data_IF_758333250061
#
_entry.id   IF_758333250061
#
_cell.length_a   1.000
_cell.length_b   1.000
_cell.length_c   1.000
_cell.angle_alpha   90.00
_cell.angle_beta   90.00
_cell.angle_gamma   90.00
#
_symmetry.space_group_name_H-M   'P 1'
#
loop_
_entity.id
_entity.type
_entity.pdbx_description
1 polymer ?
#
# COMPACT_ATOMS: atom_id res chain seq x y z
N UNK A 1 45.67 38.02 18.60
CA UNK A 1 44.69 37.56 19.08
C UNK A 1 43.90 37.86 17.34
N UNK A 2 43.96 36.83 16.45
CA UNK A 2 43.24 37.01 14.92
C UNK A 2 42.92 35.81 14.32
N UNK A 3 43.67 34.51 15.03
CA UNK A 3 43.39 33.40 14.52
C UNK A 3 41.91 32.66 14.59
N UNK A 4 41.52 33.01 15.62
CA UNK A 4 40.28 32.23 15.90
C UNK A 4 38.92 32.58 14.83
N UNK A 5 38.89 34.02 14.72
CA UNK A 5 37.74 34.55 13.59
C UNK A 5 37.47 33.94 12.23
N UNK A 6 38.71 33.63 11.63
CA UNK A 6 38.92 32.83 10.68
C UNK A 6 38.61 31.28 10.43
N UNK A 7 39.10 30.79 11.61
CA UNK A 7 38.11 29.14 11.77
C UNK A 7 36.92 28.83 12.09
N UNK A 8 35.86 30.05 12.76
CA UNK A 8 34.75 30.15 12.57
C UNK A 8 34.09 29.97 11.68
N UNK A 9 34.13 31.28 10.34
CA UNK A 9 34.27 31.72 9.48
C UNK A 9 34.23 30.43 8.35
N UNK A 10 34.91 29.10 8.38
CA UNK A 10 35.43 28.56 7.22
C UNK A 10 34.55 27.14 7.94
N UNK A 11 34.28 27.13 9.39
CA UNK A 11 33.41 25.85 9.79
C UNK A 11 32.18 26.36 9.48
N UNK A 12 31.42 27.64 9.65
CA UNK A 12 30.53 27.96 8.86
C UNK A 12 29.78 28.13 7.70
N UNK A 13 30.93 27.90 6.96
CA UNK A 13 30.60 27.89 5.43
C UNK A 13 30.76 26.32 5.11
N UNK A 14 31.67 25.60 5.20
CA UNK A 14 31.11 23.86 5.21
C UNK A 14 30.25 23.82 5.83
N UNK A 15 29.08 24.47 6.82
CA UNK A 15 27.73 23.31 7.26
C UNK A 15 26.76 23.79 5.98
N UNK A 16 26.99 25.10 5.77
CA UNK A 16 26.16 25.55 4.76
C UNK A 16 26.20 24.79 3.51
N UNK A 17 27.60 25.00 3.31
CA UNK A 17 27.67 24.05 1.67
C UNK A 17 27.13 22.26 1.86
N UNK A 18 27.63 21.59 3.29
CA UNK A 18 27.32 20.19 3.33
C UNK A 18 25.39 20.17 3.40
N UNK A 19 24.53 21.24 3.74
CA UNK A 19 23.19 21.39 3.67
C UNK A 19 23.00 21.51 2.24
N UNK A 20 23.65 22.49 1.51
CA UNK A 20 23.08 22.60 0.11
C UNK A 20 23.11 21.46 -0.77
N UNK A 21 24.55 20.76 -0.71
CA UNK A 21 25.04 19.10 -1.54
C UNK A 21 23.81 18.39 -0.64
N UNK A 22 23.30 18.18 0.73
CA UNK A 22 22.46 17.40 0.95
C UNK A 22 21.26 17.21 0.73
N UNK A 23 20.63 18.53 0.38
CA UNK A 23 19.43 19.07 -0.50
C UNK A 23 19.33 18.49 -1.91
N UNK A 24 20.66 19.17 -2.53
CA UNK A 24 21.07 19.03 -3.94
C UNK A 24 21.09 17.17 -3.93
N UNK A 25 21.78 16.52 -3.30
CA UNK A 25 21.39 14.99 -3.92
C UNK A 25 20.28 14.38 -3.02
N UNK A 26 19.21 15.00 -2.63
CA UNK A 26 17.83 14.84 -2.31
C UNK A 26 16.98 14.68 -3.16
N UNK A 27 17.15 15.99 -4.53
CA UNK A 27 16.68 16.40 -5.16
C UNK A 27 17.03 15.29 -6.93
N UNK A 28 18.68 15.24 -6.94
CA UNK A 28 19.31 14.36 -7.56
C UNK A 28 17.94 12.87 -7.25
N UNK A 29 17.90 12.32 -6.42
CA UNK A 29 17.52 11.09 -5.96
C UNK A 29 16.27 11.14 -6.42
N UNK A 30 15.21 12.27 -6.38
CA UNK A 30 13.84 11.94 -6.50
C UNK A 30 14.04 12.43 -7.89
N UNK A 31 14.52 13.34 -8.16
CA UNK A 31 14.56 13.60 -9.96
C UNK A 31 15.20 11.81 -11.35
N UNK A 32 15.87 11.28 -9.99
CA UNK A 32 16.18 9.69 -11.10
C UNK A 32 14.98 9.02 -11.02
N UNK A 33 14.16 8.91 -9.35
CA UNK A 33 12.97 8.27 -8.75
C UNK A 33 11.70 8.33 -9.85
N UNK A 34 11.44 9.75 -10.05
CA UNK A 34 10.40 10.07 -11.20
C UNK A 34 10.69 9.78 -12.96
N UNK A 35 11.89 9.63 -13.49
CA UNK A 35 12.76 9.22 -14.34
C UNK A 35 12.29 7.78 -14.56
N UNK A 36 12.46 6.74 -13.33
CA UNK A 36 12.10 5.38 -13.56
C UNK A 36 10.97 5.12 -13.24
N UNK A 37 9.90 6.39 -12.91
CA UNK A 37 8.57 5.72 -12.86
C UNK A 37 7.78 5.97 -14.29
N UNK A 38 8.56 7.36 -14.64
CA UNK A 38 8.00 7.47 -16.36
C UNK A 38 8.42 6.57 -17.20
N UNK A 39 9.65 5.92 -16.64
CA UNK A 39 9.81 4.48 -18.07
C UNK A 39 8.77 3.36 -17.90
N UNK A 40 8.37 3.23 -16.28
CA UNK A 40 7.63 1.97 -16.30
C UNK A 40 6.21 2.53 -16.96
N UNK A 41 6.02 3.70 -15.96
CA UNK A 41 4.32 3.94 -17.09
C UNK A 41 4.02 4.03 -18.48
N UNK A 42 5.28 4.44 -19.13
CA UNK A 42 5.54 4.10 -20.74
C UNK A 42 5.56 2.70 -20.87
N UNK A 43 5.67 1.84 -20.31
CA UNK A 43 5.99 0.50 -20.69
C UNK A 43 4.28 -0.18 -20.18
N UNK A 44 3.80 0.72 -19.64
CA UNK A 44 2.74 0.06 -18.93
C UNK A 44 1.30 0.01 -19.96
N UNK A 45 0.69 -1.23 -19.80
CA UNK A 45 -0.48 -1.57 -20.68
C UNK A 45 -1.44 -0.46 -20.21
N UNK A 46 -2.27 -0.34 -21.26
CA UNK A 46 -3.86 0.51 -20.79
C UNK A 46 -4.45 -0.07 -19.49
N UNK A 47 -4.97 1.10 -18.68
CA UNK A 47 -5.57 0.60 -17.69
C UNK A 47 -7.02 -0.16 -17.85
N UNK A 48 -7.46 -0.19 -18.76
CA UNK A 48 -8.70 -0.91 -19.52
C UNK A 48 -8.27 -2.12 -19.64
N UNK A 49 -7.24 -2.78 -19.83
CA UNK A 49 -6.82 -3.83 -19.98
C UNK A 49 -6.52 -5.16 -18.75
N UNK A 50 -5.91 -4.12 -17.52
CA UNK A 50 -5.90 -4.93 -16.18
C UNK A 50 -7.19 -4.88 -15.70
N UNK A 51 -7.98 -3.92 -16.16
CA UNK A 51 -9.20 -3.73 -15.29
C UNK A 51 -10.47 -4.95 -15.78
N UNK A 52 -10.19 -5.12 -17.27
CA UNK A 52 -10.58 -6.83 -18.10
C UNK A 52 -10.16 -7.74 -17.29
N UNK A 53 -8.94 -7.90 -16.92
CA UNK A 53 -8.04 -8.99 -16.44
C UNK A 53 -9.02 -9.51 -15.00
N UNK A 54 -9.38 -8.34 -13.92
CA UNK A 54 -9.78 -8.24 -12.69
C UNK A 54 -11.15 -8.26 -13.23
N UNK A 55 -12.00 -8.22 -14.29
CA UNK A 55 -13.30 -8.31 -14.30
C UNK A 55 -13.36 -10.19 -14.28
N UNK A 56 -12.67 -10.60 -15.46
CA UNK A 56 -13.12 -11.71 -15.67
C UNK A 56 -12.23 -12.83 -14.28
N UNK A 57 -11.26 -12.57 -13.79
CA UNK A 57 -11.29 -13.16 -12.64
C UNK A 57 -12.27 -13.47 -11.39
N UNK A 58 -12.51 -12.50 -11.18
CA UNK A 58 -13.72 -12.26 -10.44
C UNK A 58 -15.09 -12.55 -10.31
N UNK A 59 -15.82 -13.05 -12.11
CA UNK A 59 -16.70 -13.57 -12.63
C UNK A 59 -16.52 -14.84 -12.84
N UNK A 60 -15.04 -15.65 -12.86
CA UNK A 60 -14.80 -16.97 -13.23
C UNK A 60 -15.37 -17.81 -11.79
N UNK A 61 -15.06 -17.49 -10.80
CA UNK A 61 -15.21 -17.93 -9.64
C UNK A 61 -16.09 -17.68 -8.74
N UNK A 62 -17.12 -18.04 -8.69
CA UNK A 62 -18.21 -17.87 -7.30
C UNK A 62 -17.98 -17.57 -6.17
N UNK A 63 -18.04 -16.49 -5.43
CA UNK A 63 -17.57 -15.93 -3.83
C UNK A 63 -18.59 -16.28 -2.95
N UNK A 64 -18.77 -17.20 -1.63
CA UNK A 64 -19.09 -18.35 -0.98
C UNK A 64 -20.02 -17.08 -0.46
N UNK A 65 -19.16 -16.14 -0.24
CA UNK A 65 -19.99 -14.54 0.81
C UNK A 65 -20.90 -14.00 0.17
N UNK A 66 -21.16 -13.69 -1.50
CA UNK A 66 -21.60 -13.07 -2.12
C UNK A 66 -23.14 -13.57 -2.42
N UNK A 67 -24.07 -13.26 -2.28
CA UNK A 67 -25.31 -13.30 -2.35
C UNK A 67 -26.03 -13.69 -3.72
N UNK A 68 -25.16 -13.56 -4.80
CA UNK A 68 -25.57 -13.89 -6.22
C UNK A 68 -23.79 -14.78 -6.72
N UNK A 69 -23.78 -15.80 -5.88
CA UNK A 69 -23.33 -16.80 -6.77
C UNK A 69 -24.04 -17.86 -6.88
N UNK A 70 -23.45 -18.28 -8.31
CA UNK A 70 -23.82 -19.76 -9.16
C UNK A 70 -22.99 -21.03 -8.68
N UNK A 71 -23.54 -21.03 -7.33
CA UNK A 71 -23.14 -22.40 -6.98
C UNK A 71 -23.94 -23.33 -5.86
N UNK A 72 -23.58 -24.54 -5.78
CA UNK A 72 -24.34 -25.14 -4.64
C UNK A 72 -24.16 -24.70 -3.27
N UNK A 73 -24.93 -24.26 -2.53
CA UNK A 73 -25.08 -23.66 -1.37
C UNK A 73 -24.36 -24.99 -0.59
N UNK A 74 -22.80 -24.10 0.03
CA UNK A 74 -22.27 -25.27 0.78
C UNK A 74 -22.63 -25.12 2.29
N UNK A 75 -23.50 -26.55 2.70
CA UNK A 75 -24.02 -27.00 3.85
C UNK A 75 -23.17 -26.67 5.18
N UNK A 76 -21.97 -26.79 4.60
CA UNK A 76 -21.10 -27.01 6.15
C UNK A 76 -20.82 -25.03 6.43
N UNK A 77 -20.69 -24.49 5.82
CA UNK A 77 -20.63 -22.94 6.24
C UNK A 77 -21.96 -22.23 6.66
N UNK A 78 -23.06 -23.44 6.73
CA UNK A 78 -24.48 -22.87 8.21
C UNK A 78 -23.76 -22.37 9.46
N UNK A 79 -22.79 -23.84 9.40
CA UNK A 79 -21.97 -23.34 10.79
C UNK A 79 -21.49 -22.33 11.46
N UNK A 80 -21.27 -21.22 10.57
CA UNK A 80 -20.34 -20.23 10.82
C UNK A 80 -20.92 -19.12 9.97
N UNK A 81 -22.32 -19.26 9.51
CA UNK A 81 -23.28 -17.78 9.29
C UNK A 81 -24.70 -17.88 9.46
N UNK A 82 -25.25 -19.12 10.20
CA UNK A 82 -26.03 -19.22 10.49
C UNK A 82 -26.38 -19.63 12.09
N UNK A 83 -25.49 -19.16 12.64
CA UNK A 83 -25.23 -18.56 14.29
C UNK A 83 -25.63 -20.34 14.93
N UNK A 84 -25.55 -20.39 16.40
CA UNK A 84 -25.68 -21.90 16.44
C UNK A 84 -27.12 -22.55 16.32
N UNK A 85 -26.81 -23.70 16.29
CA UNK A 85 -28.34 -24.17 15.60
C UNK A 85 -29.19 -24.42 16.38
N UNK A 86 -30.34 -23.83 16.63
CA UNK A 86 -31.18 -23.94 17.37
C UNK A 86 -31.83 -25.15 18.43
N UNK A 87 -31.26 -24.91 19.84
CA UNK A 87 -31.28 -25.78 20.61
C UNK A 87 -31.54 -25.00 21.93
N UNK A 88 -32.38 -24.42 22.35
CA UNK A 88 -33.24 -23.76 23.54
C UNK A 88 -32.24 -23.06 24.02
N UNK A 89 -31.59 -21.74 23.93
CA UNK A 89 -31.36 -20.70 24.41
C UNK A 89 -30.70 -21.13 25.45
N UNK A 90 -29.08 -21.19 25.90
CA UNK A 90 -28.35 -20.86 26.27
C UNK A 90 -28.75 -19.78 27.34
N UNK A 91 -29.22 -20.00 28.61
CA UNK A 91 -29.19 -19.10 29.65
C UNK A 91 -27.80 -18.94 30.60
N UNK A 92 -26.79 -18.56 30.09
CA UNK A 92 -25.79 -18.38 30.67
C UNK A 92 -25.67 -17.29 30.33
N UNK A 93 -25.71 -16.17 31.54
CA UNK A 93 -25.41 -15.33 32.00
C UNK A 93 -23.38 -15.32 31.82
N UNK A 94 -23.54 -14.33 30.95
CA UNK A 94 -21.84 -13.52 30.70
C UNK A 94 -21.64 -12.46 32.19
N UNK A 95 -20.93 -13.19 32.81
CA UNK A 95 -20.59 -12.26 33.81
C UNK A 95 -19.41 -11.33 33.94
#
# INVERSE_FOLDING_TARGET
MQTEDGRLMAVADTRGKHRISAELKRLEQETRFLEEELDKLDKMDAASAGCKEILNNVETRPDPLLPMTNGPANPSWDRWFEGPPDKSGCRCWIL
#
